data_IF_285565585489
#
_entry.id   IF_285565585489
#
_cell.length_a   1.000
_cell.length_b   1.000
_cell.length_c   1.000
_cell.angle_alpha   90.00
_cell.angle_beta   90.00
_cell.angle_gamma   90.00
#
_symmetry.space_group_name_H-M   'P 1'
#
loop_
_entity.id
_entity.type
_entity.pdbx_description
1 polymer ?
#
# COMPACT_ATOMS: atom_id res chain seq x y z
N UNK A 1 5.27 1.33 -6.90
CA UNK A 1 5.66 0.02 -7.68
C UNK A 1 3.78 -0.22 -7.91
N UNK A 2 3.51 -1.41 -8.00
CA UNK A 2 2.52 -1.98 -7.77
C UNK A 2 2.68 -3.45 -7.04
N UNK A 3 1.87 -4.49 -6.11
CA UNK A 3 1.82 -5.69 -5.45
C UNK A 3 0.87 -6.31 -5.00
N UNK A 4 0.44 -7.70 -4.66
CA UNK A 4 -0.17 -8.29 -4.08
C UNK A 4 0.11 -8.13 -2.68
N UNK A 5 -1.03 -7.43 -1.45
CA UNK A 5 -0.79 -7.66 -0.70
C UNK A 5 -2.09 -8.72 0.38
N UNK A 6 -1.24 -9.17 1.08
CA UNK A 6 -2.41 -10.08 1.69
C UNK A 6 -2.53 -9.29 3.75
N UNK A 7 -4.23 -9.45 3.51
CA UNK A 7 -4.30 -8.65 4.94
C UNK A 7 -4.66 -9.73 5.58
N UNK A 8 -4.43 -9.46 6.90
CA UNK A 8 -4.44 -10.88 7.79
C UNK A 8 -5.33 -10.33 9.24
N UNK A 9 -6.32 -11.11 10.13
CA UNK A 9 -6.70 -10.63 10.99
C UNK A 9 -6.58 -11.94 12.20
N UNK A 10 -6.91 -11.93 13.35
CA UNK A 10 -6.91 -12.86 14.42
C UNK A 10 -7.27 -14.27 14.11
N UNK A 11 -8.05 -14.79 12.99
CA UNK A 11 -7.88 -15.76 12.39
C UNK A 11 -7.17 -16.43 11.25
N UNK A 12 -6.65 -15.15 10.83
CA UNK A 12 -5.88 -15.83 9.58
C UNK A 12 -5.86 -14.85 8.12
N UNK A 13 -5.33 -15.20 7.22
CA UNK A 13 -5.56 -14.41 5.88
C UNK A 13 -6.80 -14.52 5.56
N UNK A 14 -7.63 -12.83 5.35
CA UNK A 14 -8.75 -12.74 4.87
C UNK A 14 -8.92 -12.47 3.54
N UNK A 15 -8.10 -11.66 2.74
CA UNK A 15 -8.12 -11.12 1.73
C UNK A 15 -6.82 -10.70 0.81
N UNK A 16 -6.43 -10.70 -0.20
CA UNK A 16 -6.02 -10.02 -0.84
C UNK A 16 -6.32 -8.84 -1.84
N UNK A 17 -5.33 -7.91 -1.75
CA UNK A 17 -5.21 -6.41 -2.53
C UNK A 17 -4.64 -6.34 -3.14
N UNK A 18 -4.53 -5.96 -4.93
CA UNK A 18 -3.24 -5.50 -5.44
C UNK A 18 -3.09 -3.89 -5.00
N UNK A 19 -2.06 -3.26 -4.70
CA UNK A 19 -2.17 -2.31 -4.10
C UNK A 19 -0.71 -1.23 -4.22
N UNK A 20 -1.05 -0.13 -4.48
CA UNK A 20 0.21 0.62 -4.62
C UNK A 20 1.49 0.22 -3.65
N UNK A 21 2.62 -0.06 -3.99
CA UNK A 21 4.31 0.12 -2.98
C UNK A 21 4.51 1.63 -2.84
N UNK A 22 4.77 2.12 -1.61
CA UNK A 22 5.79 3.03 -1.95
C UNK A 22 7.12 3.09 -2.53
N UNK A 23 7.60 1.83 -1.91
CA UNK A 23 9.08 1.14 -2.41
C UNK A 23 8.40 0.19 -3.69
N UNK A 24 9.62 0.36 -5.14
CA UNK A 24 9.46 0.13 -5.68
C UNK A 24 10.98 -0.92 -6.75
N UNK A 25 11.97 -0.65 -5.63
CA UNK A 25 13.28 -1.35 -5.65
C UNK A 25 13.31 -2.78 -5.45
N UNK A 26 13.16 -3.61 -6.31
CA UNK A 26 13.41 -5.25 -6.03
C UNK A 26 14.49 -5.42 -5.11
N UNK A 27 15.36 -4.88 -4.76
CA UNK A 27 16.48 -5.08 -3.87
C UNK A 27 16.07 -5.21 -2.43
N UNK A 28 15.22 -4.21 -2.58
CA UNK A 28 14.17 -3.83 -1.12
C UNK A 28 13.19 -4.90 -0.49
N UNK A 29 12.57 -5.70 -1.62
CA UNK A 29 11.53 -5.84 -1.21
C UNK A 29 11.55 -7.78 -1.54
N UNK A 30 10.79 -7.81 -1.03
CA UNK A 30 10.88 -9.83 -0.97
C UNK A 30 9.30 -10.61 -0.35
N UNK A 31 9.02 -11.76 -1.19
CA UNK A 31 7.84 -11.89 -0.97
C UNK A 31 7.86 -12.02 0.60
N UNK A 32 6.39 -12.24 1.44
CA UNK A 32 6.15 -11.92 2.41
C UNK A 32 6.76 -10.81 3.73
N UNK A 33 7.36 -10.06 2.95
CA UNK A 33 7.64 -8.77 3.67
C UNK A 33 6.48 -8.27 4.51
N UNK A 34 6.28 -8.20 5.83
CA UNK A 34 5.54 -7.54 6.10
C UNK A 34 5.57 -5.73 5.73
N UNK A 35 4.77 -5.09 5.68
CA UNK A 35 3.75 -3.90 4.88
C UNK A 35 2.86 -3.37 5.73
N UNK A 36 2.96 -2.10 5.95
CA UNK A 36 2.13 -1.20 7.00
C UNK A 36 0.83 -0.60 5.32
N UNK A 37 -0.95 -0.35 5.87
CA UNK A 37 -1.17 1.02 4.89
C UNK A 37 -0.64 1.53 5.42
N UNK A 38 -1.16 3.06 4.22
CA UNK A 38 -0.59 4.26 5.02
C UNK A 38 -1.00 5.00 3.52
N UNK A 39 -1.12 6.68 3.50
CA UNK A 39 -1.51 7.31 2.85
C UNK A 39 -1.10 8.11 2.10
N UNK A 40 -0.94 8.23 0.74
CA UNK A 40 -0.28 9.09 -0.03
C UNK A 40 -1.14 10.00 -0.70
N UNK A 41 -0.41 11.46 -1.05
CA UNK A 41 -1.14 12.73 -2.45
C UNK A 41 -1.48 12.05 -3.49
N UNK A 42 -2.83 11.89 -3.99
CA UNK A 42 -3.38 11.48 -5.14
C UNK A 42 -2.93 12.68 -5.82
N UNK A 43 -4.32 13.44 -5.91
CA UNK A 43 -4.58 14.87 -6.91
C UNK A 43 -4.79 16.01 -5.91
N UNK A 44 -4.71 17.12 -6.59
CA UNK A 44 -5.65 18.20 -5.90
C UNK A 44 -7.05 18.77 -6.74
N UNK A 45 -8.00 18.92 -6.08
CA UNK A 45 -9.35 18.93 -6.79
C UNK A 45 -9.33 20.48 -7.20
N UNK A 46 -10.57 21.26 -7.68
CA UNK A 46 -10.96 22.14 -7.93
C UNK A 46 -10.69 23.26 -7.05
N UNK A 47 -11.12 22.97 -6.00
CA UNK A 47 -11.12 24.08 -4.88
C UNK A 47 -9.56 23.99 -4.24
N UNK A 48 -8.82 23.46 -4.28
CA UNK A 48 -7.22 23.34 -3.79
C UNK A 48 -7.37 22.16 -2.76
N UNK A 49 -8.20 21.68 -2.43
CA UNK A 49 -7.92 20.33 -1.37
C UNK A 49 -7.54 18.99 -2.24
N UNK A 50 -6.58 18.59 -1.06
CA UNK A 50 -5.56 17.38 -1.03
C UNK A 50 -6.52 16.26 -0.95
N UNK A 51 -6.49 15.34 -2.32
CA UNK A 51 -7.13 14.26 -2.40
C UNK A 51 -5.89 13.02 -1.97
N UNK A 52 -5.77 12.66 -1.21
CA UNK A 52 -5.25 10.94 -0.79
C UNK A 52 -6.21 9.59 -1.02
N UNK A 53 -4.96 8.68 -1.15
CA UNK A 53 -5.30 7.19 -1.40
C UNK A 53 -4.38 6.70 -0.86
N UNK A 54 -4.79 5.03 -0.60
CA UNK A 54 -4.08 4.51 0.23
C UNK A 54 -2.80 4.12 -0.96
N UNK A 55 -2.06 3.54 -0.23
CA UNK A 55 -0.54 2.44 -0.26
C UNK A 55 -0.63 1.52 0.89
N UNK A 56 0.72 0.76 0.31
CA UNK A 56 1.85 0.26 1.36
C UNK A 56 3.47 0.31 1.38
N UNK A 57 3.53 0.51 2.50
CA UNK A 57 4.87 0.51 3.11
C UNK A 57 5.62 -0.89 3.33
N UNK A 58 7.21 -1.02 3.18
CA UNK A 58 7.60 -1.67 4.47
C UNK A 58 7.46 -1.45 5.45
N UNK A 59 7.21 -2.02 6.42
CA UNK A 59 7.17 -2.04 7.70
C UNK A 59 8.11 -1.90 8.78
#
# INVERSE_FOLDING_TARGET
GVGLVELTDDTGPVIRVEGRLTENDPAKLRFGMDVELTMIPFTTDEEGNEIVTFAFQPA
#
